data_IF_977534962942
#
_entry.id   IF_977534962942
#
_cell.length_a   1.000
_cell.length_b   1.000
_cell.length_c   1.000
_cell.angle_alpha   90.00
_cell.angle_beta   90.00
_cell.angle_gamma   90.00
#
_symmetry.space_group_name_H-M   'P 1'
#
loop_
_entity.id
_entity.type
_entity.pdbx_description
1 polymer ?
#
# COMPACT_ATOMS: atom_id res chain seq x y z
N UNK A 1 15.49 16.65 0.97
CA UNK A 1 16.25 16.32 1.48
C UNK A 1 17.64 15.80 0.44
N UNK A 2 18.75 15.07 1.23
CA UNK A 2 19.65 14.40 1.19
C UNK A 2 19.23 13.15 0.45
N UNK A 3 19.30 12.47 -0.44
CA UNK A 3 19.48 11.29 -1.31
C UNK A 3 19.82 10.01 -0.06
N UNK A 4 20.74 10.51 0.49
CA UNK A 4 21.59 9.77 1.76
C UNK A 4 20.82 9.31 3.09
N UNK A 5 19.81 10.87 3.09
CA UNK A 5 19.29 10.73 4.22
C UNK A 5 18.00 10.02 4.21
N UNK A 6 17.47 9.75 3.04
CA UNK A 6 16.13 9.27 3.12
C UNK A 6 16.61 7.72 2.75
N UNK A 7 17.68 7.62 2.06
CA UNK A 7 18.50 5.59 2.05
C UNK A 7 18.71 5.10 3.62
N UNK A 8 19.10 6.37 4.11
CA UNK A 8 18.91 5.78 5.91
C UNK A 8 18.06 5.60 6.22
N UNK A 9 17.00 6.45 6.17
CA UNK A 9 16.02 6.42 6.85
C UNK A 9 14.74 5.12 6.52
N UNK A 10 15.50 4.70 5.09
CA UNK A 10 14.91 3.19 4.43
C UNK A 10 15.21 2.05 5.12
N UNK A 11 16.55 2.18 4.89
CA UNK A 11 17.01 1.13 6.05
C UNK A 11 16.86 0.87 7.22
N UNK A 12 16.52 2.28 7.90
CA UNK A 12 16.47 1.93 9.44
C UNK A 12 15.05 1.33 10.08
N UNK A 13 14.11 1.62 8.70
CA UNK A 13 12.72 1.16 8.74
C UNK A 13 12.70 -0.27 8.33
N UNK A 14 13.60 -0.39 7.06
CA UNK A 14 13.39 -1.98 7.16
C UNK A 14 14.83 -2.60 8.03
N UNK A 15 14.96 -2.31 9.14
CA UNK A 15 15.94 -2.53 10.40
C UNK A 15 17.17 -3.34 9.77
N UNK A 16 17.71 -2.74 8.55
CA UNK A 16 19.18 -2.96 7.70
C UNK A 16 20.04 -1.84 7.81
N UNK A 17 21.10 -2.32 7.66
CA UNK A 17 22.46 -1.46 7.83
C UNK A 17 23.01 -1.34 6.50
N UNK A 18 23.28 -0.41 6.05
CA UNK A 18 23.96 -0.16 4.34
C UNK A 18 25.26 -0.81 4.32
N UNK A 19 24.91 -1.54 3.27
CA UNK A 19 26.14 -2.58 2.97
C UNK A 19 26.30 -2.29 1.21
N UNK A 20 27.68 -2.77 0.58
CA UNK A 20 27.93 -2.55 -0.53
C UNK A 20 26.80 -2.97 -1.66
N UNK A 21 26.61 -2.71 -2.53
CA UNK A 21 25.87 -3.18 -4.02
C UNK A 21 25.97 -4.33 -4.12
N UNK A 22 25.58 -5.38 -4.03
CA UNK A 22 25.31 -6.71 -4.12
C UNK A 22 24.32 -7.28 -4.49
N UNK A 23 24.01 -8.11 -5.44
CA UNK A 23 22.95 -9.27 -5.58
C UNK A 23 22.41 -9.95 -4.18
N UNK A 24 23.40 -9.82 -3.64
CA UNK A 24 22.77 -11.07 -2.24
C UNK A 24 22.36 -9.84 -1.38
N UNK A 25 22.63 -8.60 -1.40
CA UNK A 25 22.12 -7.73 -0.57
C UNK A 25 20.96 -7.12 -1.49
N UNK A 26 20.99 -6.79 -2.34
CA UNK A 26 19.40 -6.80 -3.09
C UNK A 26 18.47 -7.59 -2.99
N UNK A 27 18.46 -8.76 -2.72
CA UNK A 27 18.13 -9.99 -2.04
C UNK A 27 17.56 -9.87 -0.86
N UNK A 28 18.44 -9.67 0.13
CA UNK A 28 17.76 -9.16 1.69
C UNK A 28 17.08 -8.41 1.56
N UNK A 29 17.40 -6.97 0.92
CA UNK A 29 16.45 -6.21 1.01
C UNK A 29 14.92 -5.89 0.17
N UNK A 30 14.63 -6.83 -0.31
CA UNK A 30 13.81 -7.14 -1.21
C UNK A 30 12.60 -7.95 -0.25
N UNK A 31 13.37 -8.97 0.72
CA UNK A 31 12.73 -9.69 1.59
C UNK A 31 12.18 -9.18 3.03
N UNK A 32 13.70 -8.00 3.65
CA UNK A 32 13.33 -7.59 4.58
C UNK A 32 12.12 -6.45 3.95
N UNK A 33 12.04 -5.97 3.16
CA UNK A 33 10.57 -5.19 2.59
C UNK A 33 9.50 -5.70 2.45
N UNK A 34 9.30 -7.00 1.96
CA UNK A 34 7.88 -7.72 2.10
C UNK A 34 7.74 -8.14 3.00
N UNK A 35 8.32 -8.51 4.38
CA UNK A 35 8.51 -9.15 5.54
C UNK A 35 8.02 -7.58 6.60
N UNK A 36 8.33 -6.42 6.68
CA UNK A 36 7.67 -5.19 7.04
C UNK A 36 6.60 -4.95 6.52
N UNK A 37 6.26 -4.87 5.34
CA UNK A 37 4.90 -4.66 4.70
C UNK A 37 3.69 -5.76 5.12
N UNK A 38 4.09 -6.90 5.70
CA UNK A 38 3.12 -7.59 6.07
C UNK A 38 3.12 -7.69 7.53
N UNK A 39 3.76 -7.40 8.24
CA UNK A 39 3.39 -7.19 9.55
C UNK A 39 2.95 -5.67 9.64
N UNK A 40 3.03 -4.68 8.89
CA UNK A 40 2.58 -3.10 8.82
C UNK A 40 1.23 -3.91 8.88
N UNK A 41 0.34 -4.27 7.48
CA UNK A 41 -1.13 -4.70 7.29
C UNK A 41 -1.45 -5.70 8.47
N UNK A 42 -0.81 -6.55 9.24
CA UNK A 42 -1.48 -7.83 9.90
C UNK A 42 -1.42 -6.40 11.34
N UNK A 43 -0.64 -5.22 11.71
CA UNK A 43 -1.15 -4.42 12.93
C UNK A 43 -2.05 -3.19 12.10
N UNK A 44 -2.19 -3.20 11.11
CA UNK A 44 -3.32 -2.33 10.97
C UNK A 44 -4.40 -3.29 10.62
N UNK A 45 -4.44 -4.44 10.46
CA UNK A 45 -6.06 -5.42 10.41
C UNK A 45 -6.32 -5.49 12.18
N UNK A 46 -5.31 -5.87 12.78
CA UNK A 46 -5.69 -6.04 14.33
C UNK A 46 -5.95 -4.81 15.30
N UNK A 47 -5.92 -3.94 14.66
CA UNK A 47 -6.18 -2.23 15.01
C UNK A 47 -7.46 -1.81 14.78
N UNK A 48 -7.85 -2.34 13.31
CA UNK A 48 -9.25 -2.43 13.05
C UNK A 48 -10.55 -3.15 13.50
N UNK A 49 -9.65 -4.45 13.69
CA UNK A 49 -10.64 -5.85 14.55
C UNK A 49 -10.84 -4.91 16.38
N UNK A 50 -9.71 -4.32 16.84
CA UNK A 50 -10.07 -3.87 18.19
C UNK A 50 -10.90 -2.34 17.77
N UNK A 51 -11.25 -1.94 16.87
CA UNK A 51 -11.37 -0.65 17.09
C UNK A 51 -11.05 0.42 17.58
N UNK A 52 -9.17 0.27 17.29
CA UNK A 52 -8.09 1.47 17.73
C UNK A 52 -8.23 2.11 16.34
N UNK A 53 -8.48 1.91 15.05
CA UNK A 53 -8.99 2.47 14.42
C UNK A 53 -10.19 3.31 14.18
N UNK A 54 -10.32 4.21 14.41
CA UNK A 54 -11.61 4.67 13.69
C UNK A 54 -11.25 4.95 12.02
N UNK A 55 -12.19 4.55 11.40
CA UNK A 55 -12.14 4.99 10.29
C UNK A 55 -12.10 6.45 9.52
N UNK A 56 -11.82 6.77 9.68
CA UNK A 56 -11.69 8.20 9.12
C UNK A 56 -11.72 8.34 7.86
N UNK A 57 -13.27 8.64 7.16
CA UNK A 57 -13.04 9.20 5.75
C UNK A 57 -12.34 10.29 5.04
N UNK A 58 -11.47 10.07 4.15
CA UNK A 58 -10.66 10.23 4.03
C UNK A 58 -11.37 11.86 3.06
N UNK A 59 -11.02 12.95 2.64
CA UNK A 59 -11.64 13.85 2.22
C UNK A 59 -10.66 13.89 0.65
N UNK A 60 -11.30 14.47 -0.47
CA UNK A 60 -10.66 13.92 -1.61
C UNK A 60 -9.30 14.83 -1.65
N UNK A 61 -9.21 15.73 -1.22
CA UNK A 61 -7.88 16.30 -1.25
C UNK A 61 -6.40 15.37 -0.30
N UNK A 62 -7.24 14.69 0.36
CA UNK A 62 -6.30 14.01 1.42
C UNK A 62 -6.10 12.92 0.83
N UNK A 63 -7.21 12.14 -0.23
CA UNK A 63 -7.01 10.77 -0.49
C UNK A 63 -5.96 10.98 -1.73
N UNK A 64 -6.05 12.10 -2.55
CA UNK A 64 -5.13 12.26 -3.99
C UNK A 64 -3.89 12.94 -3.26
N UNK A 65 -3.69 13.18 -2.03
CA UNK A 65 -2.20 13.12 -1.65
C UNK A 65 -2.11 12.10 -1.00
N UNK A 66 -2.45 11.15 -0.23
CA UNK A 66 -2.08 9.77 -0.15
C UNK A 66 -1.74 9.36 -1.26
N UNK A 67 -2.60 9.08 -2.06
CA UNK A 67 -1.73 8.55 -3.89
C UNK A 67 -0.90 8.78 -4.36
N UNK A 68 -0.75 10.45 -4.68
CA UNK A 68 -0.20 11.10 -5.79
C UNK A 68 1.89 11.12 -4.98
N UNK A 69 1.46 11.79 -3.27
CA UNK A 69 2.50 12.28 -3.03
C UNK A 69 3.25 11.17 -1.67
N UNK A 70 2.12 10.25 -1.12
CA UNK A 70 2.69 9.47 -0.06
C UNK A 70 2.91 8.57 -0.56
N UNK A 71 2.02 7.48 -1.34
CA UNK A 71 2.23 6.00 -2.06
C UNK A 71 2.72 6.32 -3.38
N UNK A 72 3.35 7.66 -4.41
CA UNK A 72 3.99 7.84 -5.39
C UNK A 72 3.21 6.78 -6.41
N UNK A 73 1.66 6.94 -6.52
CA UNK A 73 1.11 6.14 -7.40
C UNK A 73 0.88 7.21 -8.85
N UNK A 74 0.80 6.96 -9.66
CA UNK A 74 0.25 7.60 -10.93
C UNK A 74 -1.39 7.91 -10.82
N UNK A 75 -1.98 9.35 -10.90
CA UNK A 75 -3.24 9.42 -10.57
C UNK A 75 -4.21 8.57 -11.57
N UNK A 76 -3.69 8.15 -13.15
CA UNK A 76 -4.53 8.12 -13.91
C UNK A 76 -4.84 6.34 -13.88
N UNK A 77 -3.51 5.85 -13.58
CA UNK A 77 -3.39 4.43 -13.22
C UNK A 77 -4.51 4.31 -12.01
N UNK A 78 -4.35 5.09 -11.25
CA UNK A 78 -4.93 4.84 -9.75
C UNK A 78 -6.97 4.37 -10.12
N UNK A 79 -7.24 5.83 -10.92
CA UNK A 79 -8.72 6.03 -11.33
C UNK A 79 -9.00 4.74 -12.70
N UNK A 80 -8.18 4.20 -12.94
CA UNK A 80 -8.17 2.87 -14.08
C UNK A 80 -8.52 2.08 -13.16
N UNK A 81 -7.51 1.72 -12.10
CA UNK A 81 -8.13 0.73 -11.53
C UNK A 81 -9.44 0.53 -10.41
N UNK A 82 -9.99 1.99 -10.31
CA UNK A 82 -11.53 2.11 -9.76
C UNK A 82 -12.46 1.71 -10.46
N UNK A 83 -11.82 2.49 -11.66
CA UNK A 83 -13.41 2.27 -12.76
C UNK A 83 -13.28 0.25 -12.84
N UNK A 84 -11.99 -0.34 -13.40
CA UNK A 84 -12.33 -1.65 -13.72
C UNK A 84 -12.77 -2.29 -12.07
N UNK A 85 -12.75 -1.77 -11.02
CA UNK A 85 -12.79 -2.63 -9.56
C UNK A 85 -14.63 -2.51 -9.70
N UNK A 86 -14.83 -1.06 -10.18
CA UNK A 86 -16.25 -0.57 -9.90
C UNK A 86 -17.04 -1.79 -10.95
N UNK A 87 -16.58 -1.28 -12.17
CA UNK A 87 -17.04 -2.34 -13.15
C UNK A 87 -17.50 -3.65 -12.98
N UNK A 88 -16.62 -4.32 -12.04
CA UNK A 88 -16.53 -6.11 -11.53
C UNK A 88 -17.62 -6.24 -10.43
N UNK A 89 -17.33 -5.22 -9.76
CA UNK A 89 -18.96 -5.11 -8.74
C UNK A 89 -20.57 -4.92 -9.09
N UNK A 90 -20.31 -4.63 -10.47
CA UNK A 90 -21.38 -4.30 -10.83
C UNK A 90 -22.21 -5.30 -11.61
N UNK A 91 -21.29 -6.18 -12.15
CA UNK A 91 -21.12 -7.04 -13.00
C UNK A 91 -21.83 -8.54 -12.04
N UNK A 92 -21.20 -8.31 -10.72
CA UNK A 92 -21.49 -9.50 -9.97
C UNK A 92 -22.87 -9.46 -9.32
N UNK A 93 -23.50 -7.95 -9.27
CA UNK A 93 -24.80 -8.06 -8.83
C UNK A 93 -25.96 -8.21 -10.14
N UNK A 94 -25.55 -8.41 -10.89
CA UNK A 94 -26.87 -8.08 -12.28
C UNK A 94 -26.95 -10.11 -12.58
N UNK A 95 -26.01 -11.09 -11.98
CA UNK A 95 -26.22 -12.11 -12.28
C UNK A 95 -27.00 -12.85 -10.75
N UNK A 96 -28.15 -12.42 -11.08
CA UNK A 96 -29.40 -13.31 -10.11
C UNK A 96 -30.57 -13.31 -11.02
N UNK A 97 -30.42 -13.22 -11.93
CA UNK A 97 -31.88 -13.66 -12.99
C UNK A 97 -32.62 -15.27 -12.24
N UNK A 98 -33.52 -14.72 -11.59
CA UNK A 98 -34.98 -15.75 -11.43
C UNK A 98 -34.60 -16.88 -12.04
N UNK A 99 -34.78 -17.68 -10.99
CA UNK A 99 -35.17 -19.06 -11.24
C UNK A 99 -36.81 -18.94 -10.57
N UNK A 100 -37.81 -19.27 -11.59
CA UNK A 100 -38.47 -19.10 -11.95
C UNK A 100 -39.02 -20.81 -11.78
#
# INVERSE_FOLDING_TARGET
MSQEKLVNSFLSFLGMTKQPTSLKFLNELIKAHQEKIKWETLTKIIDWEKGKKREQSLTSSELNYWITERFCVDKEIYERAIEIFNKKSSNSKSVTHEIE
#
